data_IF_471813553544
#
_entry.id   IF_471813553544
#
_cell.length_a   1.000
_cell.length_b   1.000
_cell.length_c   1.000
_cell.angle_alpha   90.00
_cell.angle_beta   90.00
_cell.angle_gamma   90.00
#
_symmetry.space_group_name_H-M   'P 1'
#
loop_
_entity.id
_entity.type
_entity.pdbx_description
1 polymer ?
#
# COMPACT_ATOMS: atom_id res chain seq x y z
N UNK A 1 11.90 -38.45 -20.94
CA UNK A 1 13.03 -37.22 -20.35
C UNK A 1 12.00 -36.65 -19.36
N UNK A 2 12.23 -36.11 -18.00
CA UNK A 2 11.41 -35.00 -17.30
C UNK A 2 12.04 -33.92 -16.85
N UNK A 3 11.89 -32.87 -17.59
CA UNK A 3 12.13 -31.45 -17.05
C UNK A 3 11.87 -31.06 -15.58
N UNK A 4 12.22 -31.45 -14.40
CA UNK A 4 11.43 -31.03 -13.38
C UNK A 4 11.82 -29.54 -13.29
N UNK A 5 10.62 -28.55 -13.09
CA UNK A 5 11.43 -27.13 -12.97
C UNK A 5 10.79 -26.96 -11.19
N UNK A 6 12.12 -27.51 -10.41
CA UNK A 6 11.65 -27.04 -9.08
C UNK A 6 11.83 -25.52 -8.99
N UNK A 7 10.94 -24.58 -8.78
CA UNK A 7 11.04 -23.20 -8.16
C UNK A 7 10.05 -23.19 -7.11
N UNK A 8 10.04 -23.79 -5.87
CA UNK A 8 9.07 -24.19 -4.86
C UNK A 8 10.12 -22.72 -4.12
N UNK A 9 10.87 -22.20 -3.81
CA UNK A 9 10.96 -21.29 -2.47
C UNK A 9 11.09 -19.67 -2.46
N UNK A 10 10.69 -19.17 -3.60
CA UNK A 10 10.61 -17.90 -3.50
C UNK A 10 9.47 -17.21 -3.55
N UNK A 11 8.39 -18.30 -3.73
CA UNK A 11 6.87 -17.59 -3.61
C UNK A 11 6.27 -18.21 -2.24
N UNK A 12 6.71 -19.43 -1.19
CA UNK A 12 6.66 -19.79 -0.73
C UNK A 12 6.41 -18.51 0.75
N UNK A 13 8.25 -18.10 0.37
CA UNK A 13 8.71 -17.00 1.53
C UNK A 13 7.74 -15.39 1.10
N UNK A 14 7.43 -15.36 -0.27
CA UNK A 14 6.26 -14.06 -0.76
C UNK A 14 5.33 -13.99 0.09
N UNK A 15 4.67 -15.69 -0.25
CA UNK A 15 3.11 -15.44 0.44
C UNK A 15 2.86 -15.93 1.91
N UNK A 16 4.11 -16.65 2.58
CA UNK A 16 4.23 -16.02 4.15
C UNK A 16 4.45 -15.05 4.82
N UNK A 17 5.10 -14.35 4.12
CA UNK A 17 5.67 -12.83 4.50
C UNK A 17 4.22 -12.01 3.83
N UNK A 18 3.33 -12.04 2.91
CA UNK A 18 2.46 -11.29 2.21
C UNK A 18 1.04 -11.47 3.34
N UNK A 19 1.04 -12.60 3.73
CA UNK A 19 -0.19 -12.91 4.75
C UNK A 19 0.36 -12.53 5.80
N UNK A 20 1.60 -12.26 6.02
CA UNK A 20 2.45 -12.01 8.09
C UNK A 20 2.16 -10.23 7.71
N UNK A 21 2.63 -9.75 6.56
CA UNK A 21 2.58 -7.91 6.62
C UNK A 21 1.25 -7.80 6.22
N UNK A 22 0.20 -8.19 5.64
CA UNK A 22 -1.48 -7.87 5.83
C UNK A 22 -2.18 -7.81 7.17
N UNK A 23 -1.43 -9.26 8.07
CA UNK A 23 -1.92 -9.34 8.93
C UNK A 23 -1.15 -8.20 10.35
N UNK A 24 -0.21 -8.04 10.07
CA UNK A 24 0.81 -6.62 10.48
C UNK A 24 -0.04 -5.62 10.66
N UNK A 25 0.27 -5.30 9.00
CA UNK A 25 -0.91 -3.95 8.81
C UNK A 25 -2.25 -3.88 9.37
N UNK A 26 -3.23 -4.96 9.21
CA UNK A 26 -4.35 -5.14 9.75
C UNK A 26 -4.53 -4.85 11.50
N UNK A 27 -2.76 -5.28 12.13
CA UNK A 27 -3.10 -4.82 13.55
C UNK A 27 -2.50 -3.63 14.00
N UNK A 28 -1.34 -3.08 13.41
CA UNK A 28 -1.05 -1.20 13.42
C UNK A 28 -2.30 -0.24 13.05
N UNK A 29 -3.25 -0.74 12.50
CA UNK A 29 -4.34 0.17 12.17
C UNK A 29 -5.56 -0.16 13.11
N UNK A 30 -5.54 -0.51 13.89
CA UNK A 30 -6.56 -0.64 15.40
C UNK A 30 -6.59 0.75 15.90
N UNK A 31 -5.51 0.83 16.04
CA UNK A 31 -4.55 1.80 17.61
C UNK A 31 -5.02 2.90 17.09
N UNK A 32 -5.08 3.54 15.78
CA UNK A 32 -4.88 4.94 15.31
C UNK A 32 -6.86 5.03 15.24
N UNK A 33 -7.24 4.73 15.20
CA UNK A 33 -8.87 5.13 14.49
C UNK A 33 -9.42 6.00 15.43
N UNK A 34 -10.04 7.32 15.41
CA UNK A 34 -11.43 7.92 15.69
C UNK A 34 -12.42 7.31 14.69
N UNK A 35 -13.66 7.09 15.32
CA UNK A 35 -14.66 7.06 14.53
C UNK A 35 -15.25 8.55 14.52
N UNK A 36 -15.60 8.97 13.31
CA UNK A 36 -16.34 9.96 12.60
C UNK A 36 -17.02 10.97 13.63
N UNK A 37 -15.85 11.89 13.99
CA UNK A 37 -15.54 13.00 14.66
C UNK A 37 -15.31 14.42 13.80
N UNK A 38 -15.73 15.33 13.37
CA UNK A 38 -15.56 16.84 13.15
C UNK A 38 -14.01 17.38 13.63
N UNK A 39 -12.77 16.80 13.48
CA UNK A 39 -11.18 16.74 14.56
C UNK A 39 -10.84 17.97 13.47
N UNK A 40 -10.31 18.90 13.63
CA UNK A 40 -9.86 19.93 12.65
C UNK A 40 -8.20 19.79 13.34
N UNK A 41 -8.00 18.65 13.49
CA UNK A 41 -6.30 18.25 13.91
C UNK A 41 -5.71 18.54 12.41
N UNK A 42 -4.36 19.73 12.79
CA UNK A 42 -3.97 19.76 11.48
C UNK A 42 -2.88 19.02 11.19
N UNK A 43 -2.83 18.40 9.77
CA UNK A 43 -2.06 17.45 9.52
C UNK A 43 -0.67 17.73 9.96
N UNK A 44 -0.05 17.01 11.04
CA UNK A 44 1.49 17.08 11.03
C UNK A 44 2.25 17.52 9.67
N UNK A 45 3.63 17.82 10.24
CA UNK A 45 4.63 18.16 8.69
C UNK A 45 4.76 17.02 8.23
N UNK A 46 5.20 16.08 9.43
CA UNK A 46 5.61 14.63 8.73
C UNK A 46 4.55 13.93 7.96
N UNK A 47 3.22 13.93 8.10
CA UNK A 47 2.00 13.39 7.76
C UNK A 47 2.42 14.12 5.90
N UNK A 48 2.38 15.55 6.24
CA UNK A 48 2.09 16.16 4.97
C UNK A 48 3.26 15.58 4.27
N UNK A 49 4.43 15.43 4.50
CA UNK A 49 5.45 14.75 3.90
C UNK A 49 5.40 13.48 3.18
N UNK A 50 5.05 12.77 3.63
CA UNK A 50 4.40 11.15 3.66
C UNK A 50 3.43 11.30 2.32
N UNK A 51 2.12 11.89 2.69
CA UNK A 51 1.54 12.46 1.50
C UNK A 51 1.93 12.68 0.13
N UNK A 52 2.81 14.17 0.48
CA UNK A 52 3.22 14.62 -0.72
C UNK A 52 4.50 13.43 -1.21
N UNK A 53 4.90 12.65 -0.34
CA UNK A 53 5.89 11.21 -1.53
C UNK A 53 4.98 10.73 -2.15
N UNK A 54 3.87 9.93 -1.68
CA UNK A 54 2.99 8.70 -2.25
C UNK A 54 2.21 9.76 -3.54
N UNK A 55 1.46 11.18 -3.75
CA UNK A 55 1.53 11.66 -4.70
C UNK A 55 2.44 12.25 -5.26
N UNK A 56 3.85 12.19 -5.29
CA UNK A 56 4.91 11.89 -6.23
C UNK A 56 4.97 11.07 -7.20
N UNK A 57 4.96 10.10 -5.90
CA UNK A 57 4.73 8.87 -7.01
C UNK A 57 3.80 8.18 -7.80
N UNK A 58 2.27 8.45 -6.99
CA UNK A 58 1.59 8.29 -7.98
C UNK A 58 1.28 8.98 -9.35
N UNK A 59 2.37 10.23 -9.13
CA UNK A 59 1.86 10.84 -10.54
C UNK A 59 2.97 10.57 -11.42
N UNK A 60 3.88 9.88 -11.10
CA UNK A 60 4.90 9.45 -11.91
C UNK A 60 4.27 7.75 -12.15
N UNK A 61 3.25 7.09 -12.29
CA UNK A 61 3.27 6.14 -12.29
C UNK A 61 3.74 5.29 -10.95
N UNK A 62 5.17 5.34 -10.57
CA UNK A 62 6.21 4.36 -10.08
C UNK A 62 5.40 3.94 -8.33
N UNK A 63 3.57 4.37 -8.10
CA UNK A 63 3.37 3.84 -6.98
C UNK A 63 2.43 2.38 -7.63
N UNK A 64 2.52 2.88 -9.04
CA UNK A 64 1.92 0.99 -9.90
C UNK A 64 2.69 0.61 -9.76
N UNK A 65 4.06 0.42 -10.13
CA UNK A 65 5.54 0.03 -10.43
C UNK A 65 5.61 -0.63 -9.61
N UNK A 66 5.47 -0.34 -8.17
CA UNK A 66 6.12 -0.72 -6.78
C UNK A 66 5.26 -1.74 -6.57
N UNK A 67 3.70 -1.54 -6.68
CA UNK A 67 3.04 -2.93 -6.35
C UNK A 67 2.81 -3.78 -7.12
N UNK A 68 3.38 -3.72 -8.68
CA UNK A 68 2.94 -4.84 -9.67
C UNK A 68 4.72 -5.54 -9.46
N UNK A 69 5.94 -4.76 -8.91
CA UNK A 69 7.35 -5.64 -8.59
C UNK A 69 6.81 -6.75 -7.58
N UNK A 70 6.04 -5.91 -6.60
CA UNK A 70 6.02 -6.71 -5.56
C UNK A 70 5.13 -8.00 -5.75
N UNK A 71 4.65 -7.63 -7.13
CA UNK A 71 3.61 -9.14 -7.23
C UNK A 71 2.06 -8.71 -6.41
N UNK A 72 1.32 -7.73 -6.20
CA UNK A 72 0.35 -7.49 -5.52
C UNK A 72 -0.50 -6.93 -6.49
N UNK A 73 -1.98 -7.38 -6.18
CA UNK A 73 -3.07 -7.13 -6.90
C UNK A 73 -3.42 -5.63 -6.85
N UNK A 74 -4.16 -5.27 -7.78
CA UNK A 74 -4.77 -3.77 -7.19
C UNK A 74 -5.99 -4.59 -6.32
N UNK A 75 -6.87 -4.83 -6.19
CA UNK A 75 -7.72 -6.15 -5.09
C UNK A 75 -7.26 -6.24 -3.87
N UNK A 76 -6.06 -6.62 -3.80
CA UNK A 76 -5.33 -7.54 -2.38
C UNK A 76 -5.21 -5.64 -1.78
N UNK A 77 -4.41 -4.99 -2.19
CA UNK A 77 -3.60 -3.37 -2.19
C UNK A 77 -5.29 -2.76 -1.72
N UNK A 78 -5.84 -2.83 -2.36
CA UNK A 78 -7.63 -2.18 -1.98
C UNK A 78 -7.98 -2.54 -0.62
N UNK A 79 -8.39 -3.74 -0.36
CA UNK A 79 -8.57 -4.52 0.61
C UNK A 79 -7.83 -4.24 1.71
N UNK A 80 -6.32 -4.64 1.60
CA UNK A 80 -5.23 -3.96 2.80
C UNK A 80 -5.56 -2.63 3.25
N UNK A 81 -5.91 -1.62 1.89
CA UNK A 81 -5.78 -0.05 2.54
C UNK A 81 -7.28 0.23 3.40
N UNK A 82 -8.64 -0.74 2.45
CA UNK A 82 -9.95 -0.55 3.30
C UNK A 82 -10.64 0.51 2.65
N UNK A 83 -10.39 0.60 1.25
CA UNK A 83 -10.51 1.38 -0.08
C UNK A 83 -11.26 0.39 -1.52
N UNK A 84 -12.15 1.36 -1.93
CA UNK A 84 -12.31 0.36 -3.21
C UNK A 84 -11.28 0.59 -3.95
N UNK A 85 -11.56 -0.94 -4.91
CA UNK A 85 -10.29 -1.30 -6.18
C UNK A 85 -10.62 0.41 -7.42
N UNK A 86 -11.50 0.69 -7.23
CA UNK A 86 -11.38 1.82 -8.21
C UNK A 86 -11.36 3.28 -7.73
N UNK A 87 -10.97 3.62 -6.07
CA UNK A 87 -10.25 4.49 -6.16
C UNK A 87 -8.96 4.27 -6.05
N UNK A 88 -8.39 2.92 -5.41
CA UNK A 88 -6.89 2.91 -5.26
C UNK A 88 -6.57 2.62 -6.94
N UNK A 89 -7.24 2.52 -8.23
CA UNK A 89 -7.09 2.54 -9.59
C UNK A 89 -7.04 4.44 -10.09
N UNK A 90 -7.64 5.01 -9.30
CA UNK A 90 -7.46 6.64 -9.91
C UNK A 90 -6.17 7.08 -8.99
N UNK A 91 -5.95 6.97 -7.61
CA UNK A 91 -5.03 7.12 -7.34
C UNK A 91 -3.14 6.76 -7.87
N UNK A 92 -3.86 5.60 -8.46
CA UNK A 92 -2.21 4.85 -8.73
C UNK A 92 -1.97 5.61 -10.12
N UNK A 93 -3.15 6.13 -11.26
CA UNK A 93 -3.22 6.91 -12.23
C UNK A 93 -3.47 7.83 -12.80
N UNK A 94 -3.19 8.48 -11.60
CA UNK A 94 -3.21 10.01 -11.21
C UNK A 94 -4.50 10.64 -11.44
N UNK A 95 -5.77 10.41 -11.62
CA UNK A 95 -6.68 10.32 -11.80
C UNK A 95 -7.68 11.31 -10.85
N UNK A 96 -7.02 10.88 -9.66
CA UNK A 96 -7.58 11.28 -8.72
C UNK A 96 -6.11 11.65 -7.34
N UNK A 97 -6.32 12.63 -6.78
CA UNK A 97 -5.31 12.71 -6.00
C UNK A 97 -5.44 11.97 -4.17
N UNK A 98 -5.05 11.57 -3.51
CA UNK A 98 -5.30 11.17 -1.95
C UNK A 98 -5.36 12.22 -1.26
N UNK A 99 -6.66 12.60 -0.54
CA UNK A 99 -6.41 13.98 0.11
C UNK A 99 -5.67 13.53 1.80
N UNK A 100 -5.25 14.67 2.50
CA UNK A 100 -4.57 14.10 3.81
C UNK A 100 -5.74 13.41 4.85
N UNK A 101 -4.75 12.11 4.81
CA UNK A 101 -6.05 11.07 5.78
C UNK A 101 -5.44 10.09 6.05
N UNK A 102 -6.15 9.45 6.69
CA UNK A 102 -6.13 7.79 6.95
C UNK A 102 -5.75 6.78 5.95
N UNK A 103 -6.38 6.79 4.75
CA UNK A 103 -5.90 6.64 3.59
C UNK A 103 -4.91 6.58 2.70
N UNK A 104 -4.55 7.72 2.85
CA UNK A 104 -3.54 8.57 2.44
C UNK A 104 -2.51 7.92 3.04
N UNK A 105 -1.98 7.76 4.34
CA UNK A 105 -0.94 7.78 4.94
C UNK A 105 -0.97 6.26 5.25
N UNK A 106 -2.08 5.30 5.43
CA UNK A 106 -1.44 3.57 4.75
C UNK A 106 -0.80 3.30 3.49
N UNK A 107 -1.74 3.86 2.89
CA UNK A 107 -1.16 4.10 1.08
C UNK A 107 0.46 4.06 1.02
N UNK A 108 0.62 5.38 1.98
CA UNK A 108 2.26 5.60 1.89
C UNK A 108 3.36 4.54 2.62
N UNK A 109 2.83 4.10 3.91
CA UNK A 109 2.97 3.07 4.72
C UNK A 109 3.53 1.80 3.81
N UNK A 110 2.35 1.54 3.30
CA UNK A 110 2.22 0.24 2.16
C UNK A 110 3.24 -0.08 1.47
N UNK A 111 3.30 1.13 0.45
CA UNK A 111 4.26 1.59 -0.42
C UNK A 111 5.80 1.37 -0.08
N UNK A 112 5.93 1.94 1.03
CA UNK A 112 7.82 2.19 1.77
C UNK A 112 7.64 0.51 2.31
N UNK A 113 6.53 -0.42 2.90
CA UNK A 113 6.86 -1.49 3.02
C UNK A 113 7.11 -2.27 1.99
N UNK A 114 6.51 -2.01 0.52
CA UNK A 114 6.72 -3.09 -0.65
C UNK A 114 8.03 -2.28 -1.31
N UNK A 115 8.80 -1.61 -0.83
CA UNK A 115 9.88 -0.73 -1.66
C UNK A 115 11.21 -1.97 -0.71
N UNK A 116 11.24 -2.04 0.19
CA UNK A 116 11.63 -3.22 1.38
C UNK A 116 11.89 -4.18 0.72
N UNK A 117 11.04 -4.55 -0.14
CA UNK A 117 11.06 -6.33 -0.16
C UNK A 117 11.46 -6.70 -2.18
N UNK A 118 11.80 -5.33 -2.24
CA UNK A 118 12.60 -5.55 -4.05
C UNK A 118 14.19 -4.64 -3.69
N UNK A 119 14.41 -4.43 -2.69
CA UNK A 119 15.78 -4.35 -2.65
C UNK A 119 16.40 -5.58 -1.66
#
# INVERSE_FOLDING_TARGET
MATGVIVPQVEHFRNVWREAMLKRLGKQLRDTCPKRSNDRVKPSPAQLKRVASVRALAAGGDARAIREAANVSLREAARALKISPATLSRWETGTASPRVGRQALRWAAFLDDLKRIDR
#
